data_IF_341254149364
#
_entry.id   IF_341254149364
#
_cell.length_a   1.000
_cell.length_b   1.000
_cell.length_c   1.000
_cell.angle_alpha   90.00
_cell.angle_beta   90.00
_cell.angle_gamma   90.00
#
_symmetry.space_group_name_H-M   'P 1'
#
loop_
_entity.id
_entity.type
_entity.pdbx_description
1 polymer ?
#
# COMPACT_ATOMS: atom_id res chain seq x y z
N UNK A 1 3.90 -36.33 21.77
CA UNK A 1 3.40 -36.77 20.33
C UNK A 1 1.87 -36.35 20.56
N UNK A 2 1.74 -35.93 19.48
CA UNK A 2 0.45 -35.25 18.99
C UNK A 2 0.97 -33.84 18.42
N UNK A 3 0.49 -33.83 16.93
CA UNK A 3 0.19 -32.71 16.41
C UNK A 3 1.86 -31.77 15.19
N UNK A 4 2.27 -32.78 14.49
CA UNK A 4 2.71 -32.05 13.37
C UNK A 4 2.07 -32.46 12.38
N UNK A 5 0.88 -33.00 11.92
CA UNK A 5 0.11 -33.27 11.06
C UNK A 5 -1.43 -32.16 10.45
N UNK A 6 -1.11 -31.39 10.85
CA UNK A 6 -1.73 -30.03 10.37
C UNK A 6 -1.49 -29.04 9.65
N UNK A 7 0.13 -28.64 9.41
CA UNK A 7 0.69 -27.87 8.26
C UNK A 7 1.26 -28.60 6.96
N UNK A 8 0.81 -30.12 6.46
CA UNK A 8 1.16 -30.64 5.63
C UNK A 8 -0.33 -30.21 4.45
N UNK A 9 -0.91 -30.08 4.61
CA UNK A 9 -2.44 -29.94 3.84
C UNK A 9 -2.47 -28.64 2.31
N UNK A 10 -1.40 -28.21 2.53
CA UNK A 10 -1.48 -26.64 1.51
C UNK A 10 -0.84 -26.92 0.24
N UNK A 11 -0.67 -28.01 -0.39
CA UNK A 11 0.51 -28.38 -1.75
C UNK A 11 -0.56 -29.05 -2.69
N UNK A 12 -1.87 -29.92 -2.24
CA UNK A 12 -2.02 -31.27 -2.88
C UNK A 12 -3.55 -31.18 -2.84
N UNK A 13 -4.47 -29.91 -3.50
CA UNK A 13 -5.66 -29.97 -4.07
C UNK A 13 -6.36 -29.34 -5.20
N UNK A 14 -5.58 -28.89 -6.34
CA UNK A 14 -6.51 -28.90 -7.38
C UNK A 14 -7.61 -29.34 -7.63
N UNK A 15 -8.62 -28.75 -6.97
CA UNK A 15 -10.05 -28.84 -7.87
C UNK A 15 -9.81 -27.91 -8.73
N UNK A 16 -10.47 -28.17 -9.97
CA UNK A 16 -10.84 -27.12 -10.94
C UNK A 16 -12.03 -26.13 -10.23
N UNK A 17 -11.37 -25.09 -9.70
CA UNK A 17 -11.85 -24.09 -9.27
C UNK A 17 -11.84 -23.19 -10.24
N UNK A 18 -13.31 -23.29 -10.83
CA UNK A 18 -13.20 -21.85 -11.98
C UNK A 18 -13.73 -20.60 -11.65
N UNK A 19 -12.74 -20.05 -11.45
CA UNK A 19 -12.96 -18.33 -10.94
C UNK A 19 -14.08 -17.78 -11.89
N UNK A 20 -14.83 -16.92 -11.04
CA UNK A 20 -16.34 -16.60 -11.91
C UNK A 20 -14.84 -15.35 -12.91
N UNK A 21 -14.23 -14.68 -12.57
CA UNK A 21 -14.18 -13.54 -12.99
C UNK A 21 -12.41 -14.12 -13.92
N UNK A 22 -12.09 -14.53 -14.93
CA UNK A 22 -11.28 -14.79 -15.93
C UNK A 22 -11.26 -13.58 -16.94
N UNK A 23 -10.07 -13.53 -17.55
CA UNK A 23 -9.57 -12.98 -19.01
C UNK A 23 -10.63 -13.77 -20.11
N UNK A 24 -11.00 -14.54 -20.07
CA UNK A 24 -11.78 -15.41 -20.91
C UNK A 24 -13.12 -15.00 -20.88
N UNK A 25 -13.46 -13.97 -20.25
CA UNK A 25 -15.33 -14.14 -19.44
C UNK A 25 -14.89 -12.45 -19.44
N UNK A 26 -15.94 -11.63 -20.20
CA UNK A 26 -15.96 -10.56 -20.86
C UNK A 26 -16.58 -9.59 -19.94
N UNK A 27 -15.93 -9.19 -17.99
CA UNK A 27 -16.80 -8.84 -17.41
C UNK A 27 -15.90 -7.20 -17.39
N UNK A 28 -16.82 -6.16 -17.51
CA UNK A 28 -16.73 -4.79 -17.72
C UNK A 28 -16.13 -4.35 -15.94
N UNK A 29 -14.61 -3.96 -16.33
CA UNK A 29 -13.86 -3.24 -14.88
C UNK A 29 -14.00 -1.87 -15.08
N UNK A 30 -13.88 -1.09 -14.00
CA UNK A 30 -14.40 0.28 -13.81
C UNK A 30 -13.27 0.88 -12.86
N UNK A 31 -12.59 2.11 -12.93
CA UNK A 31 -11.02 2.40 -12.02
C UNK A 31 -11.83 3.65 -11.76
N UNK A 32 -11.57 3.63 -10.21
CA UNK A 32 -11.67 5.41 -9.73
C UNK A 32 -10.72 5.65 -8.89
N UNK A 33 -9.90 6.69 -8.92
CA UNK A 33 -9.00 7.03 -8.56
C UNK A 33 -7.53 6.50 -9.47
N UNK A 34 -6.95 7.25 -10.28
CA UNK A 34 -5.82 7.07 -11.26
C UNK A 34 -4.54 7.80 -10.78
N UNK A 35 -4.20 7.64 -8.80
CA UNK A 35 -2.78 8.11 -9.03
C UNK A 35 -1.88 6.95 -9.11
N UNK A 36 -1.12 6.54 -8.29
CA UNK A 36 -0.02 5.80 -7.82
C UNK A 36 -0.51 4.65 -8.24
N UNK A 37 -1.60 4.22 -7.05
CA UNK A 37 -1.97 2.29 -7.04
C UNK A 37 -2.99 2.08 -8.20
N UNK A 38 -3.91 3.16 -8.66
CA UNK A 38 -5.37 2.83 -9.70
C UNK A 38 -4.86 2.46 -10.79
N UNK A 39 -3.95 3.64 -11.13
CA UNK A 39 -2.94 3.61 -12.70
C UNK A 39 -1.99 2.80 -13.11
N UNK A 40 -1.66 2.14 -12.05
CA UNK A 40 -0.74 0.57 -12.36
C UNK A 40 -2.01 -0.78 -12.26
N UNK A 41 -2.70 -0.77 -11.64
CA UNK A 41 -3.89 -1.78 -11.47
C UNK A 41 -4.65 -1.56 -12.45
N UNK A 42 -4.97 0.01 -13.17
CA UNK A 42 -5.42 -0.49 -14.66
C UNK A 42 -4.70 -0.62 -16.22
N UNK A 43 -3.64 -0.08 -15.92
CA UNK A 43 -2.02 -0.95 -16.26
C UNK A 43 -2.32 -1.87 -16.66
N UNK A 44 -2.22 -2.71 -15.58
CA UNK A 44 -1.88 -4.34 -15.37
C UNK A 44 -3.31 -5.37 -15.98
N UNK A 45 -3.89 -4.50 -16.02
CA UNK A 45 -5.34 -5.29 -16.06
C UNK A 45 -5.43 -5.16 -17.68
N UNK A 46 -5.38 -4.25 -18.36
CA UNK A 46 -4.93 -4.23 -19.40
C UNK A 46 -4.28 -5.14 -20.44
N UNK A 47 -2.74 -5.02 -19.76
CA UNK A 47 -1.82 -6.09 -20.12
C UNK A 47 -2.16 -7.47 -20.48
N UNK A 48 -2.75 -7.56 -19.23
CA UNK A 48 -3.18 -9.08 -18.85
C UNK A 48 -4.41 -9.51 -19.66
N UNK A 49 -4.74 -8.53 -20.35
CA UNK A 49 -6.19 -8.44 -21.93
C UNK A 49 -8.02 -8.67 -20.65
N UNK A 50 -7.69 -7.94 -19.46
CA UNK A 50 -8.82 -7.48 -19.10
C UNK A 50 -9.68 -6.40 -19.62
N UNK A 51 -10.86 -6.08 -19.72
CA UNK A 51 -11.43 -5.17 -20.07
C UNK A 51 -11.70 -4.06 -19.21
N UNK A 52 -11.12 -3.48 -19.64
CA UNK A 52 -10.85 -1.86 -18.45
C UNK A 52 -12.40 -1.05 -19.49
N UNK A 53 -12.93 -1.07 -18.60
CA UNK A 53 -14.26 -0.56 -19.58
C UNK A 53 -15.11 1.46 -19.22
N UNK A 54 -14.51 1.72 -18.21
CA UNK A 54 -14.51 3.05 -17.53
C UNK A 54 -13.12 3.64 -16.69
N UNK A 55 -13.00 4.79 -16.52
CA UNK A 55 -11.99 5.00 -15.53
C UNK A 55 -12.66 6.40 -15.17
N UNK A 56 -12.29 7.35 -14.40
CA UNK A 56 -13.16 8.03 -13.33
C UNK A 56 -12.08 8.33 -12.38
N UNK A 57 -11.38 9.66 -12.04
CA UNK A 57 -10.71 10.43 -11.50
C UNK A 57 -11.23 11.69 -11.48
N UNK A 58 -10.94 12.46 -10.31
CA UNK A 58 -11.79 14.09 -9.56
C UNK A 58 -10.71 14.77 -10.53
N UNK A 59 -9.06 14.34 -10.89
CA UNK A 59 -8.50 15.37 -11.67
C UNK A 59 -8.48 14.48 -13.09
N UNK A 60 -9.31 15.20 -14.10
CA UNK A 60 -9.33 14.78 -15.48
C UNK A 60 -8.07 14.15 -16.07
N UNK A 61 -6.81 14.22 -15.94
CA UNK A 61 -5.91 14.90 -16.54
C UNK A 61 -5.00 13.14 -15.69
N UNK A 62 -5.25 12.68 -14.95
CA UNK A 62 -4.79 11.45 -14.06
C UNK A 62 -5.06 10.18 -15.43
N UNK A 63 -3.85 9.37 -15.35
CA UNK A 63 -3.79 8.27 -16.27
C UNK A 63 -3.92 8.55 -17.71
N UNK A 64 -3.94 9.90 -17.94
CA UNK A 64 -3.94 9.85 -19.49
C UNK A 64 -2.96 9.27 -20.57
N UNK A 65 -1.94 8.43 -19.91
CA UNK A 65 -1.00 8.10 -19.92
C UNK A 65 -1.27 6.34 -20.03
N UNK A 66 -2.35 5.81 -19.61
CA UNK A 66 -3.36 4.50 -20.11
C UNK A 66 -3.42 4.21 -21.77
N UNK A 67 -3.12 3.32 -21.63
CA UNK A 67 -3.18 2.96 -23.42
C UNK A 67 -5.02 2.15 -23.44
N UNK A 68 -5.01 2.66 -24.70
CA UNK A 68 -6.45 2.39 -25.50
C UNK A 68 -7.62 3.34 -25.25
N UNK A 69 -8.69 3.93 -25.85
CA UNK A 69 -9.70 4.67 -25.64
C UNK A 69 -10.51 4.64 -25.06
N UNK A 70 -10.40 4.57 -23.50
CA UNK A 70 -11.13 3.99 -22.80
C UNK A 70 -12.30 4.86 -22.04
N UNK A 71 -13.51 5.00 -21.94
CA UNK A 71 -14.68 6.06 -21.41
C UNK A 71 -14.13 6.51 -20.46
N UNK A 72 -14.34 7.97 -19.99
CA UNK A 72 -14.03 8.74 -18.87
C UNK A 72 -15.62 9.20 -18.31
N UNK A 73 -16.00 8.70 -17.53
CA UNK A 73 -17.46 9.47 -17.24
C UNK A 73 -17.20 10.40 -16.27
N UNK A 74 -17.61 11.28 -15.84
CA UNK A 74 -17.94 12.41 -15.60
C UNK A 74 -18.03 12.12 -14.06
N UNK A 75 -18.83 11.07 -13.20
CA UNK A 75 -18.79 10.44 -12.22
C UNK A 75 -19.53 9.19 -11.86
N UNK A 76 -18.72 8.90 -10.77
CA UNK A 76 -18.66 7.43 -10.11
C UNK A 76 -19.74 6.82 -10.20
N UNK A 77 -21.12 7.31 -10.57
CA UNK A 77 -21.93 6.29 -10.96
C UNK A 77 -22.32 6.12 -12.28
N UNK A 78 -21.73 7.12 -12.91
CA UNK A 78 -22.29 6.98 -14.41
C UNK A 78 -21.06 5.66 -14.92
N UNK A 79 -20.32 5.76 -14.07
CA UNK A 79 -18.77 4.54 -13.97
C UNK A 79 -19.39 3.38 -14.07
N UNK A 80 -19.99 3.28 -12.75
CA UNK A 80 -20.64 2.03 -12.34
C UNK A 80 -21.57 1.64 -13.00
N UNK A 81 -22.36 2.46 -13.91
CA UNK A 81 -23.79 2.22 -14.76
C UNK A 81 -22.74 0.95 -15.80
N UNK A 82 -21.25 0.96 -16.25
CA UNK A 82 -20.99 0.27 -16.95
C UNK A 82 -20.45 -0.92 -17.24
N UNK A 83 -20.19 -1.42 -15.37
CA UNK A 83 -19.11 -1.95 -14.76
C UNK A 83 -19.57 -3.14 -14.52
N UNK A 84 -19.21 -4.25 -14.23
CA UNK A 84 -19.54 -5.62 -13.08
C UNK A 84 -18.91 -5.27 -12.26
N UNK A 85 -17.63 -4.68 -12.29
CA UNK A 85 -16.73 -4.67 -11.39
C UNK A 85 -16.23 -3.48 -11.01
N UNK A 86 -16.12 -2.29 -10.18
CA UNK A 86 -15.77 -1.47 -9.72
C UNK A 86 -14.47 -1.35 -8.96
N UNK A 87 -13.43 -1.08 -8.90
CA UNK A 87 -12.09 -0.87 -7.96
C UNK A 87 -11.69 0.62 -8.14
N UNK A 88 -11.34 0.59 -6.77
CA UNK A 88 -11.29 2.16 -6.33
C UNK A 88 -9.79 2.73 -5.48
N UNK A 89 -8.87 3.32 -6.29
CA UNK A 89 -7.80 3.58 -4.76
C UNK A 89 -7.65 5.21 -4.33
N UNK A 90 -8.02 5.61 -3.55
CA UNK A 90 -8.44 6.46 -2.82
C UNK A 90 -7.79 7.52 -1.79
N UNK A 91 -7.77 8.72 -1.60
CA UNK A 91 -6.09 8.81 -0.83
C UNK A 91 -6.62 8.74 0.67
N UNK A 92 -7.96 8.49 1.10
CA UNK A 92 -8.38 8.88 2.56
C UNK A 92 -9.90 8.42 2.68
N UNK A 93 -10.59 8.61 3.92
CA UNK A 93 -11.60 7.85 4.42
C UNK A 93 -12.66 8.75 3.78
N UNK A 94 -12.11 9.92 3.86
CA UNK A 94 -14.27 11.02 3.30
C UNK A 94 -14.09 10.93 1.68
N UNK A 95 -12.89 10.47 0.85
CA UNK A 95 -13.38 10.58 -0.03
C UNK A 95 -13.69 8.92 -0.69
N UNK A 96 -13.71 7.66 0.09
CA UNK A 96 -13.98 6.54 -0.08
C UNK A 96 -15.65 6.72 0.04
N UNK A 97 -15.93 7.34 1.14
CA UNK A 97 -17.20 7.66 1.31
C UNK A 97 -17.93 8.40 0.09
N UNK A 98 -17.97 9.62 -0.11
CA UNK A 98 -17.79 10.37 -1.34
C UNK A 98 -18.12 9.47 -2.53
N UNK A 99 -16.93 8.44 -2.79
CA UNK A 99 -16.96 8.19 -4.07
C UNK A 99 -17.87 7.03 -3.80
N UNK A 100 -18.50 6.25 -2.98
CA UNK A 100 -19.39 5.29 -2.94
C UNK A 100 -20.48 5.61 -2.31
N UNK A 101 -20.63 5.97 -1.63
CA UNK A 101 -22.44 6.27 -1.26
C UNK A 101 -22.86 8.20 -1.30
N UNK A 102 -21.70 8.73 -2.06
CA UNK A 102 -22.51 10.11 -2.33
C UNK A 102 -23.59 9.99 -3.32
N UNK A 103 -24.19 11.01 -3.45
CA UNK A 103 -25.70 11.14 -4.68
C UNK A 103 -25.28 10.84 -5.95
N UNK A 104 -24.35 10.78 -6.44
CA UNK A 104 -23.20 10.14 -7.65
C UNK A 104 -22.21 9.24 -7.33
N UNK A 105 -22.25 8.53 -6.59
CA UNK A 105 -21.97 7.55 -6.07
C UNK A 105 -21.86 6.22 -6.52
N UNK A 106 -20.69 5.38 -6.56
CA UNK A 106 -20.70 3.85 -7.08
C UNK A 106 -22.20 3.10 -6.61
N UNK A 107 -22.87 3.16 -5.30
CA UNK A 107 -23.76 2.39 -5.04
C UNK A 107 -24.94 2.86 -5.85
N UNK A 108 -24.89 4.23 -6.06
CA UNK A 108 -26.26 4.60 -7.41
C UNK A 108 -26.28 4.15 -8.85
N UNK A 109 -25.23 3.88 -9.11
CA UNK A 109 -24.78 3.30 -10.42
C UNK A 109 -24.54 1.84 -10.42
N UNK A 110 -24.03 1.00 -10.03
CA UNK A 110 -23.75 -0.34 -9.98
C UNK A 110 -24.52 -1.11 -9.58
N UNK A 111 -25.12 -2.08 -10.87
CA UNK A 111 -26.20 -3.18 -10.80
C UNK A 111 -25.82 -4.03 -9.53
N UNK A 112 -27.25 -4.61 -8.92
CA UNK A 112 -27.24 -5.65 -7.78
C UNK A 112 -26.36 -6.96 -8.86
N UNK A 113 -25.92 -7.47 -8.12
CA UNK A 113 -24.93 -8.95 -8.24
C UNK A 113 -23.35 -8.39 -8.32
N UNK A 114 -23.11 -6.97 -8.62
CA UNK A 114 -21.99 -6.03 -9.35
C UNK A 114 -20.64 -6.69 -8.08
N UNK A 115 -19.55 -6.33 -8.15
CA UNK A 115 -18.52 -6.05 -6.86
C UNK A 115 -17.87 -4.97 -6.55
N UNK A 116 -17.91 -4.21 -5.72
CA UNK A 116 -16.45 -3.47 -5.45
C UNK A 116 -15.79 -3.99 -4.44
N UNK A 117 -14.27 -3.69 -5.51
CA UNK A 117 -13.04 -3.88 -4.55
C UNK A 117 -12.28 -2.31 -4.63
N UNK A 118 -11.77 -2.37 -3.14
CA UNK A 118 -11.43 -0.86 -2.35
C UNK A 118 -9.87 -1.17 -1.94
N UNK A 119 -8.97 -0.73 -3.21
CA UNK A 119 -7.57 -0.54 -2.57
C UNK A 119 -7.19 0.47 -1.64
N UNK A 120 -8.40 1.14 -1.53
CA UNK A 120 -8.10 2.53 -0.49
C UNK A 120 -7.17 1.99 0.83
N UNK A 121 -5.91 2.66 1.94
CA UNK A 121 -6.31 2.61 3.00
C UNK A 121 -7.21 3.94 3.81
N UNK A 122 -8.22 2.91 4.28
CA UNK A 122 -9.74 3.52 4.96
C UNK A 122 -9.84 3.10 6.35
N UNK A 123 -10.53 3.90 6.94
CA UNK A 123 -11.06 3.69 8.87
C UNK A 123 -11.97 2.60 8.44
N UNK A 124 -11.71 1.66 9.60
CA UNK A 124 -12.39 0.08 9.83
C UNK A 124 -13.56 0.52 10.07
N UNK A 125 -14.37 1.41 10.65
CA UNK A 125 -15.89 1.43 11.15
C UNK A 125 -16.53 1.83 9.84
N UNK A 126 -15.69 3.01 9.24
CA UNK A 126 -15.97 3.16 7.61
C UNK A 126 -16.49 2.10 6.84
N UNK A 127 -15.20 0.85 6.66
CA UNK A 127 -15.42 -0.31 5.43
C UNK A 127 -16.30 -0.76 6.26
N UNK A 128 -16.90 -1.50 7.27
CA UNK A 128 -17.66 -2.25 8.10
C UNK A 128 -18.98 -1.58 7.44
N UNK A 129 -19.55 0.28 7.74
CA UNK A 129 -20.50 0.44 7.70
C UNK A 129 -20.79 0.65 5.94
N UNK A 130 -20.03 0.94 5.21
CA UNK A 130 -20.04 1.32 3.44
C UNK A 130 -20.10 -0.39 3.21
N UNK A 131 -19.62 -1.18 3.75
CA UNK A 131 -20.45 -2.97 2.98
C UNK A 131 -21.94 -3.33 3.63
N UNK A 132 -21.82 -2.79 4.71
CA UNK A 132 -23.36 -2.79 4.90
C UNK A 132 -24.02 -2.28 3.80
N UNK A 133 -24.16 -0.68 3.36
CA UNK A 133 -24.53 -0.10 2.18
C UNK A 133 -24.64 -0.64 0.95
N UNK A 134 -23.86 -1.49 0.97
CA UNK A 134 -23.34 -1.83 -0.44
C UNK A 134 -24.00 -2.91 -0.28
N UNK A 135 -24.60 -3.57 0.35
CA UNK A 135 -25.21 -5.01 1.04
C UNK A 135 -26.57 -4.89 0.28
N UNK A 136 -27.12 -3.65 0.73
CA UNK A 136 -28.91 -3.25 0.53
C UNK A 136 -28.95 -3.03 -0.94
N UNK A 137 -27.81 -3.05 -1.49
CA UNK A 137 -27.94 -2.69 -2.98
C UNK A 137 -27.70 -4.31 -3.77
N UNK A 138 -27.34 -5.26 -3.00
CA UNK A 138 -26.79 -5.87 -3.79
C UNK A 138 -25.42 -6.71 -4.21
N UNK A 139 -24.95 -5.28 -4.01
CA UNK A 139 -23.05 -5.25 -4.36
C UNK A 139 -22.44 -5.76 -3.47
N UNK A 140 -21.24 -6.70 -3.93
CA UNK A 140 -20.41 -7.74 -3.12
C UNK A 140 -19.14 -6.69 -2.83
N UNK A 141 -18.49 -6.77 -1.59
CA UNK A 141 -17.32 -5.80 -1.69
C UNK A 141 -16.33 -6.76 -1.08
N UNK A 142 -14.93 -6.32 -1.73
CA UNK A 142 -13.43 -7.25 -0.48
C UNK A 142 -12.90 -5.66 -0.97
N UNK A 143 -12.78 -6.04 0.89
CA UNK A 143 -10.83 -4.80 0.80
C UNK A 143 -10.14 -5.64 0.00
N UNK A 144 -8.82 -4.77 -0.66
CA UNK A 144 -7.90 -5.16 -1.36
C UNK A 144 -6.59 -4.09 -0.79
N UNK A 145 -5.97 -3.29 -0.05
CA UNK A 145 -5.13 -2.45 0.32
C UNK A 145 -3.92 -3.45 -0.30
N UNK A 146 -2.94 -2.33 -0.80
CA UNK A 146 -1.77 -2.95 -0.79
C UNK A 146 -0.64 -2.62 -0.24
N UNK A 147 0.58 -3.37 -0.02
CA UNK A 147 1.62 -2.74 0.61
C UNK A 147 2.98 -4.06 0.03
N UNK A 148 4.18 -2.82 0.23
CA UNK A 148 5.12 -3.12 -0.35
C UNK A 148 6.39 -1.80 -0.51
N UNK A 149 5.84 -0.73 -0.33
CA UNK A 149 6.46 0.36 -0.59
C UNK A 149 6.55 0.95 -2.28
N UNK A 150 7.05 2.10 -2.97
CA UNK A 150 6.67 2.77 -4.32
C UNK A 150 7.58 1.39 -5.36
N UNK A 151 8.88 0.99 -4.76
CA UNK A 151 9.54 0.32 -5.40
C UNK A 151 8.69 -0.68 -6.41
N UNK A 152 7.98 -1.58 -5.42
CA UNK A 152 7.28 -2.68 -5.66
C UNK A 152 6.00 -1.78 -6.52
N UNK A 153 5.19 -1.02 -6.32
CA UNK A 153 4.47 -0.48 -6.76
C UNK A 153 4.71 -0.26 -8.04
N UNK A 154 5.95 0.80 -8.13
CA UNK A 154 6.18 0.68 -10.22
C UNK A 154 6.59 -0.52 -10.42
N UNK A 155 6.88 -1.46 -9.90
CA UNK A 155 7.25 -2.99 -10.73
C UNK A 155 5.96 -3.76 -11.14
N UNK A 156 4.63 -2.98 -10.29
CA UNK A 156 3.67 -3.92 -10.56
C UNK A 156 3.65 -5.37 -9.65
N UNK A 157 4.31 -5.21 -8.61
CA UNK A 157 4.93 -6.45 -7.69
C UNK A 157 4.50 -6.20 -6.23
N UNK A 158 2.89 -5.24 -5.77
CA UNK A 158 2.64 -5.10 -4.52
C UNK A 158 2.21 -6.37 -4.02
N UNK A 159 2.57 -6.67 -2.73
CA UNK A 159 1.78 -6.95 -1.99
C UNK A 159 0.08 -6.81 -1.50
N UNK A 160 -0.81 -7.63 -2.29
CA UNK A 160 -2.58 -6.95 -1.68
C UNK A 160 -2.81 -7.77 -0.76
N UNK A 161 -3.17 -7.20 0.28
CA UNK A 161 -4.08 -7.65 1.44
C UNK A 161 -5.62 -8.01 1.19
N UNK A 162 -6.30 -8.93 1.23
CA UNK A 162 -7.70 -9.18 0.69
C UNK A 162 -8.40 -9.23 2.35
N UNK A 163 -9.60 -8.78 2.19
CA UNK A 163 -10.63 -8.86 3.51
C UNK A 163 -12.43 -9.22 2.95
N UNK A 164 -12.65 -10.19 3.30
CA UNK A 164 -14.20 -10.14 2.52
C UNK A 164 -14.45 -11.42 2.15
N UNK A 165 -15.99 -11.69 2.02
CA UNK A 165 -16.41 -13.16 1.57
C UNK A 165 -15.28 -14.03 0.63
N UNK A 166 -14.79 -15.12 1.64
CA UNK A 166 -14.28 -15.98 0.58
C UNK A 166 -14.45 -16.49 -0.49
N UNK A 167 -15.43 -16.92 -0.98
CA UNK A 167 -15.58 -17.29 -2.33
C UNK A 167 -15.89 -16.10 -3.49
N UNK A 168 -15.89 -15.12 -2.70
CA UNK A 168 -15.86 -13.54 -3.66
C UNK A 168 -14.25 -13.57 -4.35
N UNK A 169 -13.52 -13.72 -2.91
CA UNK A 169 -12.64 -13.18 -2.99
C UNK A 169 -11.51 -14.82 -4.10
N UNK A 170 -11.78 -15.82 -4.01
CA UNK A 170 -11.84 -16.55 -5.08
C UNK A 170 -12.03 -16.13 -6.36
N UNK A 171 -13.15 -15.75 -6.55
CA UNK A 171 -13.79 -15.56 -8.07
C UNK A 171 -13.26 -14.07 -8.36
N UNK A 172 -13.08 -13.34 -7.36
CA UNK A 172 -11.84 -12.03 -7.99
C UNK A 172 -10.64 -11.97 -8.15
N UNK A 173 -9.76 -13.50 -7.89
CA UNK A 173 -8.37 -13.72 -7.86
C UNK A 173 -7.66 -13.08 -9.24
N UNK A 174 -8.67 -13.40 -10.07
CA UNK A 174 -7.14 -13.26 -11.64
C UNK A 174 -7.53 -11.42 -11.55
N UNK A 175 -8.54 -11.34 -10.89
CA UNK A 175 -8.34 -9.04 -10.91
C UNK A 175 -7.56 -8.99 -9.70
N UNK A 176 -7.61 -9.49 -8.81
CA UNK A 176 -6.34 -9.21 -7.82
C UNK A 176 -5.12 -9.09 -7.92
N UNK A 177 -4.78 -10.72 -8.48
CA UNK A 177 -3.69 -10.47 -9.37
C UNK A 177 -3.15 -9.43 -9.80
N UNK A 178 -3.76 -8.81 -10.71
CA UNK A 178 -2.85 -7.47 -11.55
C UNK A 178 -3.22 -6.09 -10.53
N UNK A 179 -3.74 -6.01 -8.75
CA UNK A 179 -3.17 -5.60 -8.58
C UNK A 179 -1.74 -5.65 -7.29
N UNK A 180 -1.29 -6.75 -7.84
CA UNK A 180 -0.13 -7.69 -7.17
C UNK A 180 0.08 -8.92 -7.05
N UNK A 181 1.77 -9.18 -7.29
CA UNK A 181 2.39 -10.48 -7.28
C UNK A 181 2.17 -11.27 -6.25
N UNK A 182 1.35 -10.93 -5.34
CA UNK A 182 1.21 -11.95 -3.98
C UNK A 182 0.13 -11.32 -3.54
N UNK A 183 -0.89 -11.77 -3.08
CA UNK A 183 -2.57 -11.28 -3.16
C UNK A 183 -2.57 -12.70 -1.38
N UNK A 184 -2.76 -11.84 0.02
CA UNK A 184 -3.69 -12.25 0.72
C UNK A 184 -4.59 -12.33 1.31
N UNK A 185 -5.44 -13.70 1.69
CA UNK A 185 -6.55 -13.61 2.02
C UNK A 185 -6.34 -13.44 3.70
N UNK A 186 -6.67 -11.70 4.19
CA UNK A 186 -7.03 -11.70 5.70
C UNK A 186 -7.74 -12.10 6.57
N UNK A 187 -8.94 -12.64 5.65
CA UNK A 187 -10.15 -13.31 6.50
C UNK A 187 -11.72 -12.44 5.88
N UNK A 188 -12.24 -11.98 7.47
CA UNK A 188 -14.10 -11.35 6.94
C UNK A 188 -13.60 -9.99 6.84
N UNK A 189 -14.15 -9.23 6.71
CA UNK A 189 -14.51 -7.75 6.40
C UNK A 189 -13.74 -6.93 7.47
N UNK A 190 -13.10 -5.99 6.97
CA UNK A 190 -12.39 -5.16 8.16
C UNK A 190 -10.97 -5.76 8.73
N UNK A 191 -10.48 -6.88 8.12
CA UNK A 191 -9.26 -7.82 8.40
C UNK A 191 -7.51 -7.42 7.54
N UNK A 192 -8.15 -6.52 6.74
CA UNK A 192 -7.45 -6.28 5.17
C UNK A 192 -7.16 -4.94 6.15
N UNK A 193 -7.73 -4.11 6.21
CA UNK A 193 -7.79 -2.57 6.90
C UNK A 193 -6.97 -2.62 8.09
N UNK A 194 -7.35 -3.24 8.46
CA UNK A 194 -6.31 -3.55 9.67
C UNK A 194 -4.88 -3.97 10.11
N UNK A 195 -4.81 -5.00 8.81
CA UNK A 195 -3.53 -5.46 9.14
C UNK A 195 -2.64 -4.48 7.88
N UNK A 196 -3.61 -4.01 6.86
CA UNK A 196 -2.17 -2.44 6.60
C UNK A 196 -2.18 -1.36 7.16
N UNK A 197 -3.67 -0.93 8.44
CA UNK A 197 -3.20 0.00 9.47
C UNK A 197 -1.77 -0.45 10.11
N UNK A 198 -1.77 -2.00 10.31
CA UNK A 198 -1.14 -2.04 11.19
C UNK A 198 1.06 -2.18 10.56
N UNK A 199 0.92 -2.68 9.26
CA UNK A 199 1.75 -2.59 8.41
C UNK A 199 2.37 -1.13 8.50
N UNK A 200 1.71 -0.21 8.28
CA UNK A 200 2.50 1.16 8.18
C UNK A 200 2.51 2.24 9.46
N UNK A 201 1.79 1.27 10.48
CA UNK A 201 2.13 1.91 11.68
C UNK A 201 3.53 1.63 12.17
N UNK A 202 3.84 0.46 12.00
CA UNK A 202 5.56 -0.04 11.74
C UNK A 202 6.12 0.60 11.36
N UNK A 203 6.07 0.94 9.98
CA UNK A 203 6.63 1.77 9.11
C UNK A 203 6.95 2.86 9.74
N UNK A 204 6.25 3.88 10.19
CA UNK A 204 6.41 5.25 10.03
C UNK A 204 7.45 4.92 12.08
N UNK A 205 7.36 4.05 12.81
CA UNK A 205 7.98 3.62 13.92
C UNK A 205 8.87 3.75 13.57
N UNK A 206 9.79 2.42 12.19
CA UNK A 206 11.06 2.20 11.85
C UNK A 206 11.62 3.56 11.83
N UNK A 207 11.19 4.46 11.20
CA UNK A 207 11.40 5.86 10.49
C UNK A 207 12.03 6.70 11.74
N UNK A 208 11.33 6.76 12.20
CA UNK A 208 11.95 7.73 13.58
C UNK A 208 13.16 6.75 14.38
N UNK A 209 12.76 5.34 14.85
CA UNK A 209 14.21 4.97 15.52
C UNK A 209 15.16 4.80 14.59
N UNK A 210 15.06 4.71 13.09
CA UNK A 210 16.03 4.79 12.30
C UNK A 210 17.16 6.21 11.78
N UNK A 211 16.03 6.89 12.16
CA UNK A 211 16.35 8.15 12.56
C UNK A 211 17.80 8.51 13.42
N UNK A 212 17.26 7.89 14.57
CA UNK A 212 18.01 8.31 16.14
C UNK A 212 19.10 7.32 16.32
N UNK A 213 18.76 5.97 15.76
CA UNK A 213 19.87 5.02 15.46
C UNK A 213 21.31 5.20 14.51
N UNK A 214 21.10 5.96 13.34
CA UNK A 214 21.69 6.41 12.38
C UNK A 214 22.81 7.56 13.33
N UNK A 215 21.96 8.97 13.90
CA UNK A 215 22.71 10.34 14.48
C UNK A 215 23.39 9.84 15.91
N UNK A 216 22.81 8.57 16.38
CA UNK A 216 23.68 7.99 17.57
C UNK A 216 24.91 7.23 17.22
N UNK A 217 24.79 6.58 16.16
CA UNK A 217 25.68 6.21 15.58
C UNK A 217 26.98 6.75 15.16
N UNK A 218 26.19 8.26 14.24
CA UNK A 218 27.58 9.07 13.65
C UNK A 218 28.10 9.88 14.87
N UNK A 219 27.29 10.43 15.67
CA UNK A 219 27.97 11.51 16.75
C UNK A 219 29.06 9.93 17.94
N UNK A 220 28.72 8.98 17.82
CA UNK A 220 29.42 7.73 18.45
C UNK A 220 30.98 7.43 17.73
N UNK A 221 31.24 8.66 16.73
CA UNK A 221 31.85 8.08 15.44
C UNK A 221 31.98 6.74 14.47
N UNK A 222 30.58 6.36 14.43
CA UNK A 222 30.46 5.12 13.64
C UNK A 222 30.54 6.28 11.67
N UNK A 223 31.29 5.91 11.01
CA UNK A 223 30.98 5.98 9.78
C UNK A 223 29.37 5.29 9.08
N UNK A 224 28.53 6.01 8.45
CA UNK A 224 26.83 5.87 8.55
C UNK A 224 27.08 4.45 7.47
N UNK A 225 28.24 4.68 6.16
CA UNK A 225 27.62 3.53 5.30
C UNK A 225 28.17 2.06 5.86
N UNK A 226 29.17 2.69 6.82
CA UNK A 226 29.56 0.85 7.71
C UNK A 226 28.80 0.49 8.64
N UNK A 227 27.88 1.65 9.14
CA UNK A 227 26.91 1.10 10.49
C UNK A 227 25.33 0.69 9.64
N UNK A 228 24.87 1.33 8.16
CA UNK A 228 23.86 0.61 7.47
C UNK A 228 24.38 -0.53 6.53
N UNK A 229 25.91 -0.96 6.59
CA UNK A 229 25.50 -2.64 6.11
C UNK A 229 26.07 -3.43 7.29
N UNK A 230 26.40 -2.92 8.53
CA UNK A 230 26.27 -3.92 10.17
C UNK A 230 24.63 -4.03 10.49
N UNK A 231 23.78 -2.65 10.30
CA UNK A 231 22.53 -3.04 10.44
C UNK A 231 21.73 -4.29 9.75
N UNK A 232 22.05 -4.34 8.77
CA UNK A 232 21.71 -5.04 7.36
C UNK A 232 21.76 -6.43 7.51
N UNK A 233 22.59 -6.39 8.45
CA UNK A 233 23.72 -8.01 8.82
C UNK A 233 23.20 -8.47 10.31
N UNK A 234 22.17 -7.83 11.10
CA UNK A 234 21.74 -7.77 12.41
C UNK A 234 20.56 -8.22 12.47
N UNK A 235 20.56 -8.43 13.68
CA UNK A 235 18.80 -8.70 14.08
C UNK A 235 17.61 -7.35 14.54
N UNK A 236 18.58 -6.32 14.51
CA UNK A 236 17.81 -4.79 14.42
C UNK A 236 17.27 -4.58 12.76
N UNK A 237 17.79 -5.04 11.55
CA UNK A 237 17.38 -5.13 10.86
C UNK A 237 15.95 -5.06 10.51
N UNK A 238 15.61 -3.91 9.52
CA UNK A 238 14.00 -4.02 8.84
C UNK A 238 13.74 -3.35 7.67
N UNK A 239 12.34 -4.15 7.31
CA UNK A 239 12.55 -3.53 5.55
C UNK A 239 12.57 -1.46 5.24
N UNK A 240 11.94 -0.72 6.24
CA UNK A 240 12.60 0.25 6.55
C UNK A 240 14.04 0.72 6.45
N UNK A 241 14.82 0.00 7.19
CA UNK A 241 16.26 0.36 7.33
C UNK A 241 16.93 0.37 6.10
N UNK A 242 16.57 -1.10 5.40
CA UNK A 242 17.04 -1.10 3.84
C UNK A 242 16.52 -0.49 3.11
N UNK A 243 15.56 0.15 2.95
CA UNK A 243 14.76 0.94 1.97
C UNK A 243 15.30 2.75 2.26
N UNK A 244 14.87 2.99 3.16
CA UNK A 244 14.33 4.71 3.79
C UNK A 244 15.79 5.40 4.16
N UNK A 245 16.21 4.15 4.59
CA UNK A 245 17.80 5.23 5.38
C UNK A 245 18.57 5.50 3.89
N UNK A 246 19.14 5.05 3.08
CA UNK A 246 19.11 5.45 1.58
C UNK A 246 18.76 6.57 1.09
N UNK A 247 17.74 6.68 1.01
CA UNK A 247 16.96 8.37 0.98
C UNK A 247 16.85 9.21 1.59
N UNK A 248 17.37 8.86 3.04
CA UNK A 248 18.12 10.33 3.68
C UNK A 248 19.58 9.80 3.47
N UNK A 249 20.33 9.28 3.19
CA UNK A 249 21.67 9.81 2.76
C UNK A 249 21.56 10.37 2.07
N UNK A 250 21.01 9.95 0.64
CA UNK A 250 20.68 10.71 -0.63
C UNK A 250 20.09 12.44 -0.13
N UNK A 251 19.43 12.41 0.56
CA UNK A 251 18.64 13.63 1.25
C UNK A 251 17.13 13.71 0.28
N UNK A 252 16.33 12.77 -0.56
CA UNK A 252 15.16 12.77 -1.17
C UNK A 252 14.19 12.98 -0.28
N UNK A 253 14.14 11.46 0.93
CA UNK A 253 13.22 11.63 1.74
C UNK A 253 11.67 10.62 1.14
N UNK A 254 11.90 10.23 0.40
CA UNK A 254 10.39 9.38 -0.50
C UNK A 254 9.38 10.03 -0.84
N UNK A 255 10.04 11.30 -2.43
CA UNK A 255 8.31 11.98 -2.31
C UNK A 255 7.35 11.27 -3.11
N UNK A 256 7.33 9.94 -3.48
CA UNK A 256 6.43 9.06 -3.81
C UNK A 256 5.08 8.43 -3.01
N UNK A 257 5.62 8.99 -1.75
CA UNK A 257 4.53 8.17 -0.65
C UNK A 257 5.09 9.74 0.40
N UNK A 258 3.91 10.69 0.67
CA UNK A 258 3.68 11.73 1.18
C UNK A 258 3.51 11.78 2.81
N UNK A 259 4.24 12.46 3.24
CA UNK A 259 4.15 12.83 4.83
C UNK A 259 2.36 12.84 5.47
N UNK A 260 1.28 13.68 4.73
CA UNK A 260 0.44 14.02 5.03
C UNK A 260 -0.57 12.81 4.67
N UNK A 261 -0.19 11.77 3.45
CA UNK A 261 -0.74 10.35 3.33
C UNK A 261 -0.15 9.64 4.99
N UNK A 262 0.89 9.62 5.49
CA UNK A 262 1.41 9.16 6.07
C UNK A 262 1.01 8.91 7.47
N UNK A 263 0.52 10.41 7.62
CA UNK A 263 -0.08 11.15 9.30
C UNK A 263 -1.36 10.12 9.21
N UNK A 264 -2.24 10.44 8.02
CA UNK A 264 -3.34 9.98 8.06
C UNK A 264 -3.53 8.77 8.42
N UNK A 265 -2.87 7.81 8.01
CA UNK A 265 -2.73 6.32 7.94
C UNK A 265 -2.28 5.87 9.60
N UNK A 266 -1.34 7.06 10.72
CA UNK A 266 -1.05 7.21 11.55
C UNK A 266 -2.09 7.32 12.61
N UNK A 267 -3.34 8.30 11.92
CA UNK A 267 -4.62 8.71 13.13
C UNK A 267 -5.22 7.40 12.76
N UNK A 268 -4.98 6.27 11.72
CA UNK A 268 -6.43 5.20 11.55
C UNK A 268 -5.66 4.46 12.58
N UNK A 269 -4.25 4.31 12.64
CA UNK A 269 -3.61 3.57 13.82
C UNK A 269 -3.99 3.94 15.21
N UNK A 270 -4.10 4.90 15.67
CA UNK A 270 -4.86 5.40 16.67
C UNK A 270 -6.20 5.40 16.94
N UNK A 271 -6.99 5.50 16.06
CA UNK A 271 -8.57 5.01 16.14
C UNK A 271 -8.89 3.24 16.07
N UNK A 272 -7.48 2.59 15.66
CA UNK A 272 -7.66 1.48 15.94
C UNK A 272 -7.15 0.77 17.54
N UNK A 273 -6.34 1.41 17.73
CA UNK A 273 -6.10 1.50 19.37
C UNK A 273 -6.94 1.44 20.19
N UNK A 274 -7.91 3.12 20.01
CA UNK A 274 -8.46 3.27 20.69
C UNK A 274 -10.03 1.97 20.78
N UNK A 275 -10.23 1.58 19.34
CA UNK A 275 -11.21 0.95 19.00
C UNK A 275 -11.14 -0.40 19.75
N UNK A 276 -9.86 -1.12 19.67
CA UNK A 276 -9.62 -1.83 20.30
C UNK A 276 -9.22 -2.58 21.87
N UNK A 277 -9.18 -0.90 22.09
CA UNK A 277 -8.67 -0.73 23.66
C UNK A 277 -7.07 -1.57 23.86
N UNK A 278 -6.42 -1.02 23.02
CA UNK A 278 -4.83 -1.30 22.75
C UNK A 278 -3.88 -0.33 23.25
N UNK A 279 -3.57 -0.22 24.47
CA UNK A 279 -2.54 0.95 24.45
C UNK A 279 -1.11 0.99 23.39
N UNK A 280 -1.23 2.09 22.55
CA UNK A 280 -0.08 2.27 21.56
C UNK A 280 0.98 3.59 21.95
N UNK A 281 1.48 3.54 22.76
CA UNK A 281 2.80 4.16 23.39
C UNK A 281 3.97 4.74 22.28
N UNK A 282 4.44 3.75 21.92
CA UNK A 282 4.96 3.90 20.69
C UNK A 282 5.21 4.66 19.71
N UNK A 283 3.77 4.49 19.21
CA UNK A 283 3.35 5.11 18.06
C UNK A 283 2.43 5.93 18.18
N UNK A 284 2.28 6.85 19.82
CA UNK A 284 1.73 8.09 19.64
C UNK A 284 3.15 8.89 19.80
N UNK A 285 4.01 8.19 20.49
CA UNK A 285 5.12 9.23 20.36
C UNK A 285 5.99 9.62 18.78
N UNK A 286 6.06 8.40 17.79
CA UNK A 286 6.00 8.78 16.79
C UNK A 286 5.33 9.76 15.63
N UNK A 287 3.89 9.42 15.81
CA UNK A 287 3.02 10.42 15.61
C UNK A 287 3.18 11.60 15.91
N UNK A 288 3.82 12.35 17.61
CA UNK A 288 4.31 13.52 18.02
C UNK A 288 5.00 13.99 16.73
N UNK A 289 5.80 13.36 16.56
CA UNK A 289 7.46 13.68 15.13
C UNK A 289 6.80 14.01 14.27
N UNK A 290 5.93 12.91 13.85
CA UNK A 290 5.18 13.29 12.50
C UNK A 290 4.20 14.54 12.41
N UNK A 291 4.08 14.82 13.26
CA UNK A 291 2.91 16.11 13.36
C UNK A 291 4.21 17.02 13.33
N UNK A 292 4.84 17.09 14.05
CA UNK A 292 5.78 18.20 13.90
C UNK A 292 6.46 18.34 12.84
N UNK A 293 7.16 17.12 11.95
CA UNK A 293 7.44 17.44 10.98
C UNK A 293 6.84 17.66 9.74
N UNK A 294 4.96 17.36 9.63
CA UNK A 294 3.76 18.03 8.87
C UNK A 294 4.12 19.18 8.49
N UNK A 295 3.38 19.95 10.23
CA UNK A 295 3.75 21.16 10.43
C UNK A 295 5.03 22.24 9.86
N UNK A 296 5.87 21.83 10.21
CA UNK A 296 7.43 22.21 9.59
C UNK A 296 7.95 22.40 8.54
N UNK A 297 7.00 21.44 7.52
CA UNK A 297 7.91 20.71 5.90
C UNK A 297 7.04 21.32 5.32
N UNK A 298 5.45 21.00 5.48
CA UNK A 298 4.23 20.68 4.79
C UNK A 298 3.59 19.41 4.61
N UNK A 299 2.42 19.60 3.96
CA UNK A 299 2.02 17.99 3.22
C UNK A 299 2.19 16.88 2.99
N UNK A 300 3.01 18.01 1.29
CA UNK A 300 3.78 17.17 0.12
C UNK A 300 5.05 16.46 0.34
N UNK A 301 5.96 17.24 1.38
CA UNK A 301 7.67 16.43 1.45
C UNK A 301 6.98 14.60 1.76
N UNK A 302 8.28 13.79 1.20
CA UNK A 302 8.12 12.47 1.64
C UNK A 302 8.35 12.35 3.24
N UNK A 303 7.16 10.82 3.20
CA UNK A 303 7.26 10.23 4.81
C UNK A 303 8.39 10.02 5.42
N UNK A 304 9.32 9.84 4.92
CA UNK A 304 10.91 9.73 5.80
C UNK A 304 11.37 11.34 5.91
N UNK A 305 10.71 12.87 5.55
CA UNK A 305 10.77 13.75 5.99
C UNK A 305 11.38 13.81 7.83
N UNK A 306 10.60 13.40 8.47
CA UNK A 306 10.79 13.51 10.01
C UNK A 306 12.07 13.37 10.07
N UNK A 307 13.23 11.98 9.47
CA UNK A 307 14.28 12.34 9.75
C UNK A 307 15.42 13.86 9.64
N UNK A 308 14.68 14.69 8.85
CA UNK A 308 15.07 15.90 8.34
C UNK A 308 15.12 16.85 9.88
N UNK A 309 13.78 16.86 10.61
CA UNK A 309 13.34 17.43 11.61
C UNK A 309 14.33 17.13 12.79
N UNK A 310 15.12 15.75 12.82
CA UNK A 310 16.35 15.70 13.66
C UNK A 310 17.82 16.07 13.58
N UNK A 311 17.78 15.98 12.28
CA UNK A 311 19.28 16.57 11.60
C UNK A 311 18.95 18.06 11.78
N UNK A 312 18.24 18.40 11.70
CA UNK A 312 17.96 20.56 11.27
C UNK A 312 18.14 20.59 12.84
N UNK A 313 17.57 20.23 14.16
CA UNK A 313 17.74 20.17 15.34
C UNK A 313 18.63 19.74 15.92
N UNK A 314 19.30 19.32 15.86
CA UNK A 314 21.04 18.99 15.69
C UNK A 314 22.01 19.97 15.18
N UNK A 315 21.63 20.12 14.04
CA UNK A 315 22.48 20.73 12.96
C UNK A 315 23.41 19.26 12.28
N UNK A 316 23.09 18.82 12.12
CA UNK A 316 23.76 17.17 11.74
C UNK A 316 23.41 16.28 10.44
N UNK A 317 24.17 16.87 9.30
CA UNK A 317 23.12 16.12 7.96
C UNK A 317 23.24 14.33 8.29
N UNK A 318 22.70 13.71 7.54
CA UNK A 318 22.60 12.57 7.66
C UNK A 318 23.21 11.99 5.83
N UNK A 319 23.55 13.31 4.99
CA UNK A 319 23.86 12.73 3.90
C UNK A 319 24.92 12.28 3.85
N UNK A 320 25.40 10.95 3.04
CA UNK A 320 26.03 9.82 2.58
C UNK A 320 26.55 10.30 1.19
N UNK A 321 27.99 10.40 0.81
CA UNK A 321 28.20 10.09 -0.57
C UNK A 321 28.32 8.76 -1.27
N UNK A 322 27.96 8.56 -2.34
CA UNK A 322 27.98 7.33 -3.10
C UNK A 322 26.40 7.07 -2.94
N UNK A 323 25.53 7.48 -2.73
CA UNK A 323 23.97 7.14 -2.40
C UNK A 323 23.33 7.20 -3.77
N UNK A 324 23.79 8.84 -4.40
CA UNK A 324 23.27 9.31 -5.60
C UNK A 324 22.52 8.19 -6.55
N UNK A 325 23.11 7.41 -6.90
CA UNK A 325 22.83 5.98 -7.98
C UNK A 325 22.75 4.98 -7.20
N UNK A 326 22.51 4.93 -5.45
CA UNK A 326 21.93 3.74 -4.82
C UNK A 326 20.06 3.21 -5.74
N UNK A 327 20.03 1.97 -6.00
CA UNK A 327 18.85 1.70 -6.23
C UNK A 327 18.92 0.32 -5.38
N UNK A 328 17.87 -0.32 -5.33
CA UNK A 328 17.57 -1.70 -5.02
C UNK A 328 15.99 -2.55 -5.89
N UNK A 329 16.16 -4.11 -5.81
CA UNK A 329 14.67 -4.34 -5.98
C UNK A 329 14.63 -5.25 -4.92
N UNK A 330 13.23 -5.38 -5.14
CA UNK A 330 12.62 -6.35 -4.11
C UNK A 330 12.56 -7.76 -4.93
N UNK A 331 13.16 -8.72 -4.40
CA UNK A 331 12.92 -10.17 -4.63
C UNK A 331 12.03 -10.98 -3.93
N UNK A 332 11.45 -11.65 -4.51
CA UNK A 332 10.62 -12.80 -3.44
C UNK A 332 11.72 -14.14 -3.21
N UNK A 333 11.58 -13.89 -2.26
CA UNK A 333 12.65 -15.31 -1.16
C UNK A 333 11.55 -16.34 -0.83
N UNK A 334 11.67 -17.51 -1.44
CA UNK A 334 10.76 -18.29 -0.87
C UNK A 334 9.35 -17.99 -0.27
N UNK A 335 9.25 -17.86 0.87
CA UNK A 335 7.74 -17.23 1.24
C UNK A 335 7.74 -15.89 2.09
N UNK A 336 9.19 -15.04 1.30
CA UNK A 336 9.28 -13.79 1.87
C UNK A 336 9.59 -12.91 1.33
N UNK A 337 10.04 -11.63 1.45
CA UNK A 337 10.47 -10.82 0.23
C UNK A 337 12.60 -10.53 1.29
N UNK A 338 12.96 -10.10 0.06
CA UNK A 338 14.11 -9.50 0.43
C UNK A 338 14.32 -8.56 -0.46
N UNK A 339 15.54 -7.33 -0.11
CA UNK A 339 15.92 -6.24 -0.47
C UNK A 339 17.10 -6.34 -0.57
N UNK A 340 17.15 -6.42 -2.33
CA UNK A 340 18.49 -6.47 -2.72
C UNK A 340 18.79 -5.04 -3.59
N UNK A 341 20.32 -5.10 -3.10
CA UNK A 341 20.38 -3.69 -3.18
C UNK A 341 21.59 -3.64 -4.59
N UNK A 342 21.51 -2.52 -5.25
CA UNK A 342 22.34 -2.49 -6.33
C UNK A 342 22.92 -0.88 -6.22
N UNK A 343 24.56 -1.02 -6.37
CA UNK A 343 25.23 0.20 -6.09
C UNK A 343 26.43 -0.07 -7.36
N UNK A 344 26.11 0.98 -8.32
CA UNK A 344 27.29 1.71 -9.17
C UNK A 344 28.96 0.83 -8.83
N UNK A 345 28.86 1.43 -7.17
CA UNK A 345 30.33 1.19 -6.77
C UNK A 345 30.04 -0.05 -5.38
N UNK A 346 30.98 -0.93 -5.56
CA UNK A 346 30.70 -1.84 -4.89
C UNK A 346 31.53 -1.29 -3.39
N UNK A 347 30.54 -0.68 -2.45
CA UNK A 347 30.60 -0.51 -1.46
C UNK A 347 31.89 -1.52 -0.78
N UNK A 348 31.97 -2.24 -0.47
CA UNK A 348 33.36 -3.14 -0.38
C UNK A 348 33.98 -3.71 -1.88
N UNK A 349 35.30 -3.31 -1.68
CA UNK A 349 36.08 -3.74 -2.72
C UNK A 349 36.13 -5.27 -3.37
N UNK A 350 36.29 -5.60 -4.55
CA UNK A 350 36.34 -6.76 -5.93
C UNK A 350 35.38 -8.14 -5.46
N UNK A 351 35.56 -8.77 -6.98
CA UNK A 351 34.75 -9.61 -7.70
C UNK A 351 35.28 -11.33 -6.60
#
# INVERSE_FOLDING_TARGET
MIGRKAFRLFLGRHGNFRSAYSTKTAHKIGIIGLGNVGATVAKNLLKSGFTVSALHDKDPTAGLDLPGDIPRPKTPRELAAMCDVVTTALPAPPHVKQVLSGEDGVLAGLRSGGVWIDHSTTDYQQTLDLTEEAAMKGIKVLEAPVTGGMALLKQGKMTVLVGGDRQLFEDCLPILQQSGKKVLYMGEMGTATIAKVVSNMLAAVNVVTMTEAMLLGKRGGVDLKSLFDAIRFSAGNTYTWETEAPLVFNGTYDPDFTIGLHCKDLNLGYQLGRKFNVPIQILGHAEQIYNRALYKLGDEVGSTSPAKLLQDELQEPLQVEGFEDWTYTIEHVEDSMAVVHSTKEKVYGKK
#
